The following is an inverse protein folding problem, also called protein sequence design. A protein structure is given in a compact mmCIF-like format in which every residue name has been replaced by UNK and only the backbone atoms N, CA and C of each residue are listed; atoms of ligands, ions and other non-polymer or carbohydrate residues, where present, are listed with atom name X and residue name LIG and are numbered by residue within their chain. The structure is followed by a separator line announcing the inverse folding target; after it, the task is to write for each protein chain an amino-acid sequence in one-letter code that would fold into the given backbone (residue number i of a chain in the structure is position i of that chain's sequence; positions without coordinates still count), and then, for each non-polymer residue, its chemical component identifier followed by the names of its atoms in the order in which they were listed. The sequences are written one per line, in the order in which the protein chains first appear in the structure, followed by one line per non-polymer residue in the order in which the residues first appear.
data_IF_924925592499
#
_entry.id   IF_924925592499
#
_cell.length_a   1.000
_cell.length_b   1.000
_cell.length_c   1.000
_cell.angle_alpha   90.00
_cell.angle_beta   90.00
_cell.angle_gamma   90.00
#
_symmetry.space_group_name_H-M   'P 1'
#
loop_
_entity.id
_entity.type
_entity.pdbx_description
1 polymer ?
#
# COMPACT_ATOMS: atom_id res chain seq x y z
N UNK A 1 -29.76 25.17 -18.98
CA UNK A 1 -28.74 25.68 -18.61
C UNK A 1 -28.21 24.52 -17.89
N UNK A 2 -26.76 23.78 -17.56
CA UNK A 2 -26.34 22.70 -17.08
C UNK A 2 -25.88 23.74 -15.95
N UNK A 3 -25.94 22.43 -15.10
CA UNK A 3 -25.34 23.20 -13.27
C UNK A 3 -23.76 23.62 -13.41
N UNK A 4 -23.40 24.17 -12.95
CA UNK A 4 -22.28 24.61 -13.02
C UNK A 4 -21.34 23.19 -12.28
N UNK A 5 -20.19 22.49 -12.99
CA UNK A 5 -19.22 21.57 -11.91
C UNK A 5 -18.60 22.01 -11.26
N UNK A 6 -18.98 22.27 -9.81
CA UNK A 6 -18.24 22.53 -8.97
C UNK A 6 -16.60 21.62 -8.62
N UNK A 7 -15.79 22.26 -9.46
CA UNK A 7 -14.07 21.32 -9.08
C UNK A 7 -13.82 21.56 -7.20
N UNK A 8 -14.31 20.69 -6.33
CA UNK A 8 -13.82 20.70 -4.85
C UNK A 8 -12.11 21.49 -5.12
N UNK A 9 -11.82 22.01 -4.07
CA UNK A 9 -10.93 22.84 -3.85
C UNK A 9 -9.42 22.01 -3.72
N UNK A 10 -8.29 21.76 -4.07
CA UNK A 10 -7.42 21.16 -3.69
C UNK A 10 -6.88 21.82 -2.35
N UNK A 11 -7.44 20.80 -1.22
CA UNK A 11 -6.64 21.13 0.03
C UNK A 11 -6.13 20.13 -0.05
N UNK A 12 -4.38 20.65 0.20
CA UNK A 12 -3.27 20.12 0.56
C UNK A 12 -3.08 20.15 2.26
N UNK A 13 -3.49 18.79 2.59
CA UNK A 13 -3.30 19.12 4.26
C UNK A 13 -2.01 18.86 4.56
N UNK A 14 -1.88 19.19 5.85
CA UNK A 14 -0.50 19.28 6.31
C UNK A 14 -0.14 18.07 6.89
N UNK A 15 1.19 17.26 6.50
CA UNK A 15 1.48 16.44 7.35
C UNK A 15 1.43 16.11 8.72
N UNK A 16 0.49 15.55 9.19
CA UNK A 16 0.45 15.18 10.46
C UNK A 16 0.47 13.51 10.10
N UNK A 17 1.61 12.73 11.46
CA UNK A 17 1.83 11.55 11.34
C UNK A 17 0.39 10.70 11.88
N UNK A 18 -0.11 9.97 11.46
CA UNK A 18 -1.22 8.97 12.02
C UNK A 18 -0.50 8.04 13.50
N UNK A 19 -1.55 7.98 14.19
CA UNK A 19 -1.44 8.11 15.43
C UNK A 19 -0.79 6.20 15.65
N UNK A 20 0.41 5.65 16.84
CA UNK A 20 1.07 3.97 16.99
C UNK A 20 0.22 3.25 17.47
N UNK A 21 -0.74 2.35 17.38
CA UNK A 21 -1.08 1.69 18.04
C UNK A 21 -0.79 0.10 17.62
N UNK A 22 0.32 -0.54 18.21
CA UNK A 22 0.31 -1.86 17.80
C UNK A 22 -0.88 -3.37 18.75
N UNK A 23 -1.56 -3.76 17.78
CA UNK A 23 -2.04 -5.26 18.52
C UNK A 23 -1.16 -6.15 18.92
N UNK A 24 -1.82 -7.21 19.55
CA UNK A 24 -0.50 -8.36 19.89
C UNK A 24 -0.34 -9.46 18.62
N UNK A 25 0.65 -9.80 19.43
CA UNK A 25 1.75 -11.35 17.94
C UNK A 25 1.31 -12.19 18.54
N UNK A 26 1.01 -13.17 17.93
CA UNK A 26 0.48 -14.63 18.12
C UNK A 26 0.76 -15.44 16.81
N UNK A 27 1.75 -16.07 17.07
CA UNK A 27 2.18 -17.23 16.85
C UNK A 27 1.92 -18.07 15.51
N UNK A 28 2.01 -17.21 14.57
CA UNK A 28 1.75 -18.11 13.07
C UNK A 28 3.19 -17.97 12.41
N UNK A 29 3.51 -18.59 11.27
CA UNK A 29 4.56 -18.01 10.60
C UNK A 29 4.22 -16.51 10.44
N UNK A 30 5.13 -15.66 10.96
CA UNK A 30 5.27 -14.07 10.44
C UNK A 30 5.73 -13.72 9.33
N UNK A 31 5.47 -14.59 8.11
CA UNK A 31 5.68 -14.90 6.86
C UNK A 31 4.09 -15.31 6.18
N UNK A 32 3.66 -14.03 5.13
CA UNK A 32 2.36 -14.83 4.17
C UNK A 32 2.93 -16.17 3.62
N UNK A 33 2.21 -16.99 3.03
CA UNK A 33 2.42 -17.46 1.57
C UNK A 33 1.78 -16.96 0.83
N UNK A 34 2.96 -17.73 0.42
CA UNK A 34 2.29 -17.33 -1.35
C UNK A 34 0.54 -17.21 -1.89
N UNK A 35 -0.13 -17.86 -1.98
CA UNK A 35 -1.72 -17.91 -1.75
C UNK A 35 -2.41 -16.82 -1.15
N UNK A 36 -1.77 -16.60 -0.11
CA UNK A 36 -2.19 -15.45 0.49
C UNK A 36 -1.61 -14.23 -0.16
N UNK A 37 -0.55 -13.97 -0.76
CA UNK A 37 -0.16 -13.08 -1.10
C UNK A 37 -0.95 -12.92 -2.38
N UNK A 38 -1.41 -14.17 -3.43
CA UNK A 38 -2.08 -13.75 -4.23
C UNK A 38 -3.72 -13.66 -3.80
N UNK A 39 -4.23 -14.22 -3.20
CA UNK A 39 -5.59 -13.89 -2.49
C UNK A 39 -5.45 -12.25 -1.89
N UNK A 40 -5.00 -11.68 -1.46
CA UNK A 40 -4.17 -10.12 -0.54
C UNK A 40 -4.48 -9.31 -2.38
N UNK A 41 -3.34 -9.68 -3.40
CA UNK A 41 -4.05 -8.70 -4.41
C UNK A 41 -5.13 -9.19 -5.54
N UNK A 42 -5.77 -9.93 -5.04
CA UNK A 42 -6.85 -10.63 -6.00
C UNK A 42 -8.09 -9.55 -5.04
N UNK A 43 -7.97 -9.54 -3.88
CA UNK A 43 -9.03 -8.71 -3.35
C UNK A 43 -8.79 -7.35 -3.52
N UNK A 44 -7.18 -6.83 -4.10
CA UNK A 44 -6.81 -5.37 -3.94
C UNK A 44 -7.24 -4.69 -5.42
N UNK A 45 -7.31 -6.02 -6.35
CA UNK A 45 -7.81 -5.65 -7.36
C UNK A 45 -9.51 -5.26 -7.51
N UNK A 46 -10.27 -5.60 -6.48
CA UNK A 46 -11.44 -5.80 -6.20
C UNK A 46 -11.80 -4.15 -5.95
N UNK A 47 -10.43 -3.31 -5.79
CA UNK A 47 -11.26 -2.23 -4.91
C UNK A 47 -10.44 -1.17 -6.13
N UNK A 48 -10.40 -1.39 -7.15
CA UNK A 48 -9.67 -0.73 -7.99
C UNK A 48 -10.76 0.52 -8.45
N UNK A 49 -10.47 1.81 -8.98
CA UNK A 49 -11.48 2.79 -8.83
C UNK A 49 -12.20 3.26 -7.81
N UNK A 50 -11.87 3.09 -6.78
CA UNK A 50 -12.14 3.67 -5.87
C UNK A 50 -11.04 4.86 -5.11
N UNK A 51 -11.75 6.17 -4.35
CA UNK A 51 -10.85 6.92 -4.45
C UNK A 51 -10.24 6.87 -3.34
N UNK A 52 -8.52 7.92 -3.91
CA UNK A 52 -7.66 7.42 -2.53
C UNK A 52 -8.15 8.81 -1.57
N UNK A 53 -8.19 8.69 -0.19
CA UNK A 53 -8.19 9.23 0.42
C UNK A 53 -7.46 9.22 1.97
N UNK A 54 -6.26 10.06 2.47
CA UNK A 54 -5.57 9.79 3.54
C UNK A 54 -5.84 9.52 4.31
N UNK A 55 -5.86 8.53 4.65
CA UNK A 55 -5.80 7.79 6.22
C UNK A 55 -6.66 6.84 6.07
N UNK A 56 -7.46 6.79 5.14
CA UNK A 56 -8.56 5.96 4.67
C UNK A 56 -8.40 4.73 4.92
N UNK A 57 -9.39 3.30 5.30
CA UNK A 57 -8.98 2.40 5.45
C UNK A 57 -10.39 1.38 5.38
N UNK A 58 -11.17 1.98 4.13
CA UNK A 58 -12.25 1.47 3.67
C UNK A 58 -13.73 1.84 3.91
N UNK A 59 -15.01 1.11 3.79
CA UNK A 59 -14.92 0.64 2.22
C UNK A 59 -14.64 1.77 0.91
N UNK A 60 -15.13 2.57 1.51
CA UNK A 60 -15.33 3.73 0.14
C UNK A 60 -13.97 4.50 -0.37
N UNK A 61 -13.32 4.08 0.13
CA UNK A 61 -11.51 5.20 0.10
C UNK A 61 -11.11 4.32 0.63
N UNK A 62 -9.45 4.24 0.05
CA UNK A 62 -8.30 3.94 1.19
C UNK A 62 -7.09 4.91 0.76
N UNK A 63 -5.94 4.45 1.78
CA UNK A 63 -5.39 5.16 1.67
C UNK A 63 -3.90 4.12 0.77
N UNK A 64 -2.67 4.48 0.22
CA UNK A 64 -1.83 3.38 0.00
C UNK A 64 -1.79 2.26 1.13
N UNK A 65 -1.30 2.73 2.33
CA UNK A 65 -1.10 1.53 3.43
C UNK A 65 -2.08 0.95 4.07
N UNK A 66 -3.80 1.60 3.95
CA UNK A 66 -5.00 1.38 4.02
C UNK A 66 -5.22 -0.15 3.25
N UNK A 67 -5.15 0.63 1.66
CA UNK A 67 -5.51 -0.99 1.04
C UNK A 67 -4.87 -2.11 1.03
N UNK A 68 -3.00 -1.69 1.28
CA UNK A 68 -2.24 -3.13 1.26
C UNK A 68 -3.14 -3.54 2.76
N UNK A 69 -3.35 -2.90 3.64
CA UNK A 69 -3.58 -3.92 5.36
C UNK A 69 -4.78 -4.25 5.02
N UNK A 70 -6.00 -3.82 4.10
CA UNK A 70 -6.96 -4.50 3.89
C UNK A 70 -6.80 -5.70 3.37
N UNK A 71 -6.15 -5.90 2.05
CA UNK A 71 -5.77 -6.91 1.35
C UNK A 71 -5.03 -7.92 1.96
N UNK A 72 -4.21 -7.61 2.83
CA UNK A 72 -3.63 -8.99 3.12
C UNK A 72 -4.48 -9.91 4.65
N UNK A 73 -5.66 -8.53 5.09
CA UNK A 73 -6.17 -8.48 6.38
C UNK A 73 -7.48 -9.78 5.37
N UNK A 74 -8.08 -9.38 4.35
CA UNK A 74 -8.80 -10.57 3.77
C UNK A 74 -8.11 -11.62 3.14
N UNK A 75 -6.77 -11.84 3.37
CA UNK A 75 -6.47 -13.16 3.13
C UNK A 75 -5.49 -13.86 4.49
N UNK A 76 -6.48 -13.12 5.53
CA UNK A 76 -6.36 -13.95 6.82
C UNK A 76 -5.30 -13.69 7.51
N UNK A 77 -3.97 -12.53 6.91
CA UNK A 77 -2.67 -11.80 7.20
C UNK A 77 -2.92 -10.80 7.76
N UNK A 78 -2.98 -10.24 9.45
CA UNK A 78 -3.11 -8.54 9.51
C UNK A 78 -1.90 -7.98 9.68
N UNK A 79 -1.65 -7.24 8.86
CA UNK A 79 -0.49 -6.16 8.90
C UNK A 79 -0.20 -5.22 9.20
N UNK A 80 0.47 -4.21 9.33
CA UNK A 80 0.56 -3.05 10.27
C UNK A 80 -0.39 -1.53 9.59
N UNK A 81 -0.87 -0.62 10.05
CA UNK A 81 -1.79 0.25 9.35
C UNK A 81 -0.69 1.62 8.30
N UNK A 82 0.28 1.35 8.73
CA UNK A 82 1.27 2.60 8.21
C UNK A 82 2.35 2.14 6.80
N UNK A 83 2.73 2.86 6.26
CA UNK A 83 3.63 1.87 5.12
C UNK A 83 5.28 1.48 5.99
N UNK A 84 5.50 2.71 6.75
CA UNK A 84 6.80 2.70 7.57
C UNK A 84 6.67 1.28 8.28
N UNK A 85 5.58 1.20 9.39
CA UNK A 85 5.57 0.06 9.99
C UNK A 85 5.88 -1.24 9.22
N UNK A 86 4.25 -1.15 7.73
CA UNK A 86 4.57 -2.21 6.90
C UNK A 86 6.32 -2.79 6.70
N UNK A 87 6.67 -2.06 6.24
CA UNK A 87 8.19 -1.90 5.47
C UNK A 87 9.16 -2.43 7.30
N UNK A 88 8.68 -2.18 8.16
CA UNK A 88 9.57 -2.65 9.32
C UNK A 88 9.18 -4.12 9.91
N UNK A 89 7.99 -4.32 9.10
CA UNK A 89 7.37 -5.65 9.90
C UNK A 89 7.67 -6.86 8.89
N UNK A 90 7.94 -6.19 7.67
CA UNK A 90 7.74 -7.39 6.33
C UNK A 90 9.16 -8.05 5.92
N UNK A 91 9.20 -9.20 5.74
CA UNK A 91 10.73 -9.37 5.62
C UNK A 91 10.97 -8.89 4.11
N UNK A 92 12.88 -8.32 3.91
CA UNK A 92 13.17 -8.18 2.79
C UNK A 92 13.65 -8.81 2.00
N UNK A 93 13.05 -8.70 1.06
CA UNK A 93 13.26 -9.66 -0.66
C UNK A 93 13.83 -8.45 -1.44
N UNK A 94 14.80 -9.38 -2.16
CA UNK A 94 15.44 -8.83 -3.48
C UNK A 94 14.17 -8.30 -4.46
N UNK A 95 14.17 -7.78 -5.23
CA UNK A 95 13.21 -7.26 -5.89
C UNK A 95 12.92 -7.80 -6.78
N UNK A 96 14.02 -8.55 -7.75
CA UNK A 96 13.77 -9.62 -8.64
C UNK A 96 13.39 -10.92 -7.74
N UNK A 97 13.44 -11.17 -6.58
CA UNK A 97 12.39 -12.03 -6.12
C UNK A 97 11.18 -12.07 -5.40
N UNK A 98 10.36 -10.93 -5.70
CA UNK A 98 8.81 -10.41 -5.76
C UNK A 98 8.10 -11.66 -6.38
N UNK A 99 7.24 -11.44 -5.28
CA UNK A 99 5.87 -12.35 -5.80
C UNK A 99 4.66 -11.76 -5.45
N UNK A 100 3.32 -12.01 -6.18
CA UNK A 100 2.03 -11.00 -5.93
C UNK A 100 2.08 -11.27 -4.37
N UNK A 101 1.67 -10.18 -4.10
CA UNK A 101 1.49 -9.89 -2.00
C UNK A 101 2.62 -9.27 -1.76
N UNK A 102 4.14 -8.42 -2.26
CA UNK A 102 5.05 -8.71 -1.40
C UNK A 102 4.33 -6.60 -1.48
N UNK A 103 5.12 -6.32 -0.74
CA UNK A 103 4.82 -4.88 -0.49
C UNK A 103 5.97 -4.09 -1.41
N UNK A 104 6.14 -2.83 -1.68
CA UNK A 104 7.14 -1.97 -2.40
C UNK A 104 7.02 -0.77 -2.14
N UNK A 105 8.13 -0.27 -1.70
CA UNK A 105 8.12 0.90 -0.79
C UNK A 105 8.44 2.33 -2.25
N UNK A 106 8.23 3.53 -1.93
CA UNK A 106 9.12 4.58 -2.42
C UNK A 106 9.37 5.79 -0.91
N UNK A 107 10.33 6.09 -1.11
CA UNK A 107 10.74 7.12 -0.15
C UNK A 107 11.77 8.24 -0.27
N UNK A 108 11.30 9.72 -0.05
CA UNK A 108 12.28 10.51 -0.45
C UNK A 108 13.84 10.42 -0.32
N UNK A 109 14.49 9.31 0.90
CA UNK A 109 15.85 8.93 0.50
C UNK A 109 15.50 7.24 0.83
N UNK A 110 15.73 6.94 -0.57
CA UNK A 110 15.59 5.12 -0.54
C UNK A 110 16.22 4.55 0.69
N UNK A 111 17.58 4.69 1.02
CA UNK A 111 18.53 4.24 1.98
C UNK A 111 18.30 4.73 3.38
N UNK A 112 16.49 5.57 3.63
CA UNK A 112 16.08 5.91 5.01
C UNK A 112 14.62 5.38 4.88
N UNK A 113 13.92 4.73 5.73
CA UNK A 113 12.95 4.05 5.73
C UNK A 113 11.74 4.78 6.57
N UNK A 114 12.46 5.85 7.36
CA UNK A 114 11.75 7.26 8.20
C UNK A 114 11.28 7.88 7.18
N UNK A 115 11.64 8.03 6.12
CA UNK A 115 11.04 9.05 4.57
C UNK A 115 10.31 8.08 3.79
N UNK A 116 9.61 6.87 3.72
CA UNK A 116 8.60 6.55 3.34
C UNK A 116 7.53 6.91 3.18
N UNK A 117 6.93 7.73 2.29
CA UNK A 117 5.72 8.02 2.02
C UNK A 117 4.55 7.60 1.09
N UNK A 118 5.12 6.35 0.21
CA UNK A 118 4.22 5.27 -0.64
C UNK A 118 4.61 4.24 0.01
N UNK A 119 3.69 2.96 -0.32
CA UNK A 119 3.62 2.20 -0.49
C UNK A 119 2.58 1.64 -1.58
N UNK A 120 2.72 -0.18 -2.05
CA UNK A 120 2.02 -0.47 -3.33
C UNK A 120 2.54 -2.01 -2.83
N UNK A 121 1.54 -2.96 -3.66
CA UNK A 121 0.99 -4.43 -3.20
C UNK A 121 2.03 -4.79 -4.96
N UNK A 122 2.99 -5.56 -5.03
CA UNK A 122 3.14 -6.01 -5.98
C UNK A 122 2.32 -7.34 -6.91
N UNK A 123 1.80 -6.98 -7.98
CA UNK A 123 0.52 -7.93 -8.66
C UNK A 123 1.48 -9.08 -9.07
N UNK A 124 2.59 -9.29 -9.75
CA UNK A 124 3.00 -9.75 -10.77
C UNK A 124 3.50 -9.13 -11.85
N UNK A 125 4.22 -9.87 -12.82
CA UNK A 125 4.14 -9.60 -14.16
C UNK A 125 4.75 -8.10 -14.44
N UNK A 126 5.40 -7.31 -13.71
CA UNK A 126 6.03 -6.24 -13.13
C UNK A 126 4.92 -4.99 -13.49
N UNK A 127 3.88 -5.44 -12.53
CA UNK A 127 2.27 -4.63 -12.11
C UNK A 127 2.31 -4.29 -10.39
N UNK A 128 2.00 -3.28 -10.21
CA UNK A 128 1.56 -3.01 -8.81
C UNK A 128 0.18 -2.86 -8.66
N UNK A 129 -0.53 -3.14 -7.75
CA UNK A 129 -2.29 -2.54 -7.28
C UNK A 129 -1.52 -1.62 -6.25
N UNK A 130 -2.41 -0.01 -6.17
CA UNK A 130 -2.16 1.04 -5.57
C UNK A 130 -3.24 1.49 -5.08
N UNK A 131 -3.19 2.47 -4.08
CA UNK A 131 -3.68 3.65 -3.83
C UNK A 131 -3.22 4.93 -3.76
N UNK A 132 -2.75 5.76 -4.65
CA UNK A 132 -1.59 6.72 -5.16
C UNK A 132 -1.19 8.00 -3.98
N UNK A 133 -2.56 8.74 -4.39
CA UNK A 133 -2.55 10.28 -4.04
C UNK A 133 -3.87 10.23 -4.52
N UNK A 134 -4.23 11.70 -3.82
CA UNK A 134 -5.83 12.33 -3.97
C UNK A 134 -6.08 12.48 -5.64
N UNK A 135 -7.19 12.33 -6.23
CA UNK A 135 -7.37 12.85 -7.06
C UNK A 135 -6.78 11.56 -8.58
N UNK A 136 -6.41 10.64 -8.37
CA UNK A 136 -6.47 9.46 -8.42
C UNK A 136 -6.99 7.95 -8.11
N UNK A 137 -8.19 7.49 -9.25
CA UNK A 137 -8.50 6.42 -8.17
C UNK A 137 -7.45 5.25 -7.81
N UNK A 138 -7.83 4.24 -7.05
CA UNK A 138 -6.57 3.14 -7.30
C UNK A 138 -6.97 2.16 -8.40
N UNK A 139 -5.65 1.48 -8.47
CA UNK A 139 -5.48 1.52 -10.23
C UNK A 139 -4.51 0.32 -10.10
N UNK A 140 -4.58 -0.62 -10.93
CA UNK A 140 -3.47 -1.81 -11.34
C UNK A 140 -2.59 -0.89 -12.67
N UNK A 141 -1.48 -0.86 -12.26
CA UNK A 141 -0.38 -0.32 -13.11
C UNK A 141 1.11 -0.54 -13.28
N UNK A 142 1.79 0.33 -13.94
CA UNK A 142 3.18 -0.62 -13.88
C UNK A 142 3.90 0.12 -13.08
N UNK A 143 5.33 -1.10 -12.27
CA UNK A 143 5.52 -0.97 -10.91
C UNK A 143 7.03 0.65 -11.68
N UNK A 144 6.94 1.33 -10.80
CA UNK A 144 7.84 2.38 -11.05
C UNK A 144 9.19 2.21 -10.46
N UNK A 145 10.35 2.08 -11.37
CA UNK A 145 11.64 2.03 -11.29
C UNK A 145 11.80 3.46 -10.92
N UNK A 146 11.97 4.07 -10.42
CA UNK A 146 12.98 5.30 -9.99
C UNK A 146 13.63 5.55 -8.98
N UNK A 147 14.50 6.45 -8.73
CA UNK A 147 15.24 7.11 -7.58
C UNK A 147 14.86 7.17 -6.26
N UNK A 148 13.41 6.76 -6.07
CA UNK A 148 12.93 6.52 -4.73
C UNK A 148 12.15 5.31 -4.31
N UNK A 149 12.61 4.49 -5.41
CA UNK A 149 12.27 3.41 -5.29
C UNK A 149 13.02 2.39 -3.91
N UNK A 150 12.43 2.11 -2.55
CA UNK A 150 13.50 1.65 -2.04
C UNK A 150 13.96 0.28 -2.76
N UNK A 151 15.12 -0.35 -2.47
CA UNK A 151 15.88 -1.16 -3.14
C UNK A 151 15.34 -2.83 -2.85
N UNK A 152 14.43 -3.00 -1.65
CA UNK A 152 14.38 -4.50 -1.35
C UNK A 152 12.66 -4.17 -1.30
N UNK A 153 11.84 -5.32 -1.48
CA UNK A 153 10.30 -5.36 -1.13
C UNK A 153 10.81 -6.03 0.10
N UNK A 154 9.20 -5.40 0.81
CA UNK A 154 8.52 -6.60 2.34
C UNK A 154 7.76 -7.27 1.64
N UNK A 155 8.28 -8.74 2.09
CA UNK A 155 7.28 -9.80 2.01
C UNK A 155 6.86 -10.28 3.76
N UNK A 156 5.56 -9.41 3.91
CA UNK A 156 4.42 -9.95 5.11
C UNK A 156 4.53 -11.48 5.22
#
# INVERSE_FOLDING_TARGET
VTPPVVTPPVVTPPVVKPPVTPPPSTGGSWRGSAAQGQAAVDWAKTQTGLPYVWGANGPSAYDCSGLTSKAWGNAGLSIRRTSRDQYTQSAKVSLDAMRPGDLVFWASNPNDPSTIFHVAMYAGNGQIVEAAEPGVPSRVTHMRWNKTLVPVAGRP
#
